data_IF_530314881845
#
_entry.id   IF_530314881845
#
_cell.length_a   1.000
_cell.length_b   1.000
_cell.length_c   1.000
_cell.angle_alpha   90.00
_cell.angle_beta   90.00
_cell.angle_gamma   90.00
#
_symmetry.space_group_name_H-M   'P 1'
#
loop_
_entity.id
_entity.type
_entity.pdbx_description
1 polymer ?
#
# COMPACT_ATOMS: atom_id res chain seq x y z
N UNK A 1 49.20 23.95 15.83
CA UNK A 1 47.85 24.16 15.67
C UNK A 1 47.29 23.49 14.48
N UNK A 2 46.57 22.10 14.92
CA UNK A 2 46.64 21.34 13.99
C UNK A 2 44.73 21.59 13.16
N UNK A 3 44.51 22.00 12.32
CA UNK A 3 43.01 21.84 11.46
C UNK A 3 42.55 20.26 11.60
N UNK A 4 41.83 19.92 12.58
CA UNK A 4 41.35 19.06 12.49
C UNK A 4 39.68 19.06 11.08
N UNK A 5 39.84 18.70 10.30
CA UNK A 5 38.67 18.56 8.97
C UNK A 5 37.55 18.16 9.92
N UNK A 6 36.45 18.97 9.82
CA UNK A 6 35.51 18.37 10.10
C UNK A 6 34.41 18.03 9.23
N UNK A 7 34.88 16.54 9.25
CA UNK A 7 33.94 15.62 8.14
C UNK A 7 32.80 15.63 8.59
N UNK A 8 31.92 16.67 7.52
CA UNK A 8 30.40 16.05 7.50
C UNK A 8 29.82 14.59 7.58
N UNK A 9 28.92 13.91 8.21
CA UNK A 9 28.41 12.54 7.97
C UNK A 9 27.09 13.00 7.59
N UNK A 10 26.67 12.84 7.02
CA UNK A 10 25.22 12.65 6.60
C UNK A 10 24.62 13.11 5.21
N UNK A 11 25.44 12.94 4.08
CA UNK A 11 24.82 12.85 2.98
C UNK A 11 24.42 11.28 2.46
N UNK A 12 23.32 11.73 2.60
CA UNK A 12 21.88 10.63 2.06
C UNK A 12 22.58 9.31 1.50
N UNK A 13 22.27 8.83 2.95
CA UNK A 13 22.21 7.26 2.30
C UNK A 13 21.13 6.54 2.06
N UNK A 14 20.54 6.22 0.42
CA UNK A 14 19.93 5.71 0.09
C UNK A 14 18.84 4.78 0.96
N UNK A 15 18.26 4.98 1.31
CA UNK A 15 16.98 4.27 1.87
C UNK A 15 16.73 2.69 0.94
N UNK A 16 17.43 1.95 0.75
CA UNK A 16 16.88 0.44 0.12
C UNK A 16 15.67 -0.17 0.69
N UNK A 17 14.99 -0.15 0.27
CA UNK A 17 13.82 -1.19 0.27
C UNK A 17 14.11 -2.41 -0.39
N UNK A 18 14.12 -3.62 -0.39
CA UNK A 18 13.52 -4.71 -0.96
C UNK A 18 12.44 -5.17 -2.02
N UNK A 19 12.40 -5.36 -3.26
CA UNK A 19 11.04 -5.85 -3.49
C UNK A 19 10.56 -6.67 -2.66
N UNK A 20 11.11 -7.59 -2.33
CA UNK A 20 10.27 -8.43 -0.67
C UNK A 20 9.95 -7.59 0.30
N UNK A 21 10.18 -6.49 0.65
CA UNK A 21 9.49 -6.05 2.19
C UNK A 21 8.63 -5.05 1.26
N UNK A 22 8.57 -5.10 0.19
CA UNK A 22 7.60 -4.04 -0.64
C UNK A 22 6.64 -4.83 -0.62
N UNK A 23 6.57 -5.96 -1.47
CA UNK A 23 5.10 -6.51 -1.51
C UNK A 23 4.78 -7.37 -0.12
N UNK A 24 5.81 -7.82 0.92
CA UNK A 24 4.65 -8.06 2.22
C UNK A 24 3.80 -6.73 2.78
N UNK A 25 4.79 -5.18 2.43
CA UNK A 25 4.14 -4.54 2.88
C UNK A 25 2.41 -4.23 2.23
N UNK A 26 2.89 -4.28 0.91
CA UNK A 26 1.29 -4.48 0.03
C UNK A 26 0.58 -5.39 0.24
N UNK A 27 1.12 -6.92 0.12
CA UNK A 27 -0.01 -7.82 0.80
C UNK A 27 -0.67 -8.13 2.38
N UNK A 28 0.21 -7.08 3.29
CA UNK A 28 -0.33 -6.58 4.32
C UNK A 28 -1.41 -5.02 4.59
N UNK A 29 -1.53 -4.39 3.55
CA UNK A 29 -2.21 -3.37 3.54
C UNK A 29 -3.16 -4.15 3.01
N UNK A 30 -3.35 -4.59 1.84
CA UNK A 30 -4.65 -5.60 1.47
C UNK A 30 -5.51 -6.43 2.34
N UNK A 31 -4.68 -7.38 3.02
CA UNK A 31 -5.74 -7.91 3.92
C UNK A 31 -5.98 -7.40 4.88
N UNK A 32 -5.73 -5.86 5.63
CA UNK A 32 -5.92 -5.44 6.46
C UNK A 32 -7.19 -4.45 6.17
N UNK A 33 -7.02 -4.05 4.75
CA UNK A 33 -8.65 -3.11 3.88
C UNK A 33 -9.66 -3.89 4.14
N UNK A 34 -8.87 -5.19 3.76
CA UNK A 34 -9.98 -6.52 3.15
C UNK A 34 -10.72 -6.45 4.70
N UNK A 35 -10.85 -6.67 5.95
CA UNK A 35 -10.85 -7.10 6.98
C UNK A 35 -11.58 -5.89 7.13
N UNK A 36 -11.14 -4.55 7.20
CA UNK A 36 -11.76 -3.00 7.43
C UNK A 36 -12.86 -3.14 6.86
N UNK A 37 -12.68 -3.03 5.70
CA UNK A 37 -13.66 -3.01 4.33
C UNK A 37 -15.04 -3.88 4.50
N UNK A 38 -14.76 -5.25 4.96
CA UNK A 38 -16.06 -6.44 5.72
C UNK A 38 -16.54 -5.90 7.04
N UNK A 39 -15.60 -5.56 7.90
CA UNK A 39 -16.33 -4.67 9.18
C UNK A 39 -17.40 -3.67 8.88
N UNK A 40 -16.41 -2.72 8.19
CA UNK A 40 -17.42 -1.46 7.94
C UNK A 40 -18.63 -1.52 7.30
N UNK A 41 -18.34 -2.75 6.49
CA UNK A 41 -20.16 -2.90 5.73
C UNK A 41 -21.19 -3.53 6.55
N UNK A 42 -20.45 -4.56 7.26
CA UNK A 42 -21.34 -5.30 8.54
C UNK A 42 -21.72 -3.97 9.41
N UNK A 43 -21.14 -3.12 9.82
CA UNK A 43 -21.22 -2.64 10.99
C UNK A 43 -22.37 -1.55 10.30
N UNK A 44 -21.85 -0.49 9.37
CA UNK A 44 -23.07 0.18 8.26
C UNK A 44 -24.38 -0.64 8.09
N UNK A 45 -24.51 -1.32 8.10
CA UNK A 45 -25.62 -2.28 7.53
C UNK A 45 -26.54 -2.38 9.06
N UNK A 46 -25.87 -2.86 9.71
CA UNK A 46 -26.54 -3.03 11.08
C UNK A 46 -27.19 -1.38 11.42
N UNK A 47 -26.30 -0.26 11.50
CA UNK A 47 -26.55 0.96 11.77
C UNK A 47 -27.53 1.53 11.21
N UNK A 48 -27.75 1.16 9.66
CA UNK A 48 -28.57 1.61 8.79
C UNK A 48 -29.78 0.97 8.99
N UNK A 49 -30.09 -0.36 9.29
CA UNK A 49 -31.03 -1.44 9.45
C UNK A 49 -31.74 -0.68 10.84
N UNK A 50 -31.18 -0.60 11.96
CA UNK A 50 -31.55 0.08 13.43
C UNK A 50 -32.23 1.34 13.02
N UNK A 51 -31.51 2.44 12.66
CA UNK A 51 -31.90 3.40 12.40
C UNK A 51 -33.29 3.82 10.99
N UNK A 52 -33.41 2.57 10.30
CA UNK A 52 -34.57 2.55 9.47
C UNK A 52 -35.98 2.00 9.95
N UNK A 53 -35.42 1.06 11.34
CA UNK A 53 -36.44 0.52 11.66
C UNK A 53 -37.79 1.48 12.56
N UNK A 54 -38.74 1.65 12.20
CA UNK A 54 -39.56 2.55 12.91
C UNK A 54 -39.68 2.62 13.93
N UNK A 55 -40.07 0.93 14.42
CA UNK A 55 -40.24 0.39 15.95
C UNK A 55 -38.95 1.31 17.03
N UNK A 56 -38.05 1.67 16.61
CA UNK A 56 -37.04 1.78 16.99
C UNK A 56 -36.83 3.39 17.27
N UNK A 57 -36.42 3.75 16.07
CA UNK A 57 -36.08 5.37 15.71
C UNK A 57 -37.47 6.41 15.41
N UNK A 58 -37.58 7.05 15.49
CA UNK A 58 -38.70 8.19 15.12
C UNK A 58 -38.03 8.49 13.50
N UNK A 59 -38.86 8.43 12.15
CA UNK A 59 -38.02 8.85 11.10
C UNK A 59 -37.56 10.20 10.82
N UNK A 60 -37.73 11.31 11.76
CA UNK A 60 -37.27 12.49 11.39
C UNK A 60 -35.82 12.49 12.33
N UNK A 61 -35.64 11.96 12.94
CA UNK A 61 -34.28 11.66 13.64
C UNK A 61 -33.51 11.01 12.91
N UNK A 62 -33.64 9.87 12.51
CA UNK A 62 -33.33 8.50 11.56
C UNK A 62 -32.62 9.82 10.76
N UNK A 63 -33.52 10.39 9.89
CA UNK A 63 -33.01 11.18 8.82
C UNK A 63 -31.85 12.14 8.99
N UNK A 64 -32.12 12.46 10.36
CA UNK A 64 -30.83 13.60 10.62
C UNK A 64 -29.67 13.13 11.31
N UNK A 65 -29.39 11.99 11.15
CA UNK A 65 -28.64 11.00 11.69
C UNK A 65 -28.09 10.59 10.74
N UNK A 66 -29.08 9.90 9.54
CA UNK A 66 -28.31 9.49 8.31
C UNK A 66 -27.60 10.29 7.75
N UNK A 67 -28.70 11.95 7.73
CA UNK A 67 -27.57 13.00 7.20
C UNK A 67 -26.20 12.85 7.49
N UNK A 68 -25.89 12.89 9.32
CA UNK A 68 -24.75 13.36 9.31
C UNK A 68 -23.76 11.95 9.05
N UNK A 69 -24.26 10.82 8.91
CA UNK A 69 -23.26 9.70 9.13
C UNK A 69 -22.74 9.17 7.81
N UNK A 70 -23.81 8.93 6.93
CA UNK A 70 -23.45 9.00 5.42
C UNK A 70 -22.18 9.31 4.73
N UNK A 71 -22.20 10.48 4.87
CA UNK A 71 -20.91 11.12 4.40
C UNK A 71 -19.73 11.04 4.83
N UNK A 72 -19.65 10.37 6.55
CA UNK A 72 -18.70 9.28 7.01
C UNK A 72 -18.19 8.60 6.77
N UNK A 73 -19.09 7.85 6.25
CA UNK A 73 -19.16 5.87 5.76
C UNK A 73 -18.96 6.19 4.24
N UNK A 74 -19.11 7.21 3.37
CA UNK A 74 -18.73 7.09 2.23
C UNK A 74 -17.27 7.21 2.18
N UNK A 75 -17.04 8.36 3.27
CA UNK A 75 -15.38 9.03 3.19
C UNK A 75 -14.21 7.78 3.99
N UNK A 76 -15.18 6.88 4.71
CA UNK A 76 -14.11 5.75 5.27
C UNK A 76 -13.99 4.45 3.86
N UNK A 77 -15.08 4.47 2.86
CA UNK A 77 -15.11 3.76 1.78
C UNK A 77 -13.79 4.12 0.67
N UNK A 78 -14.34 5.62 0.59
CA UNK A 78 -12.82 6.15 -0.41
C UNK A 78 -11.78 5.89 0.07
N UNK A 79 -11.68 5.52 1.58
CA UNK A 79 -10.16 5.83 1.88
C UNK A 79 -9.31 4.13 1.89
N UNK A 80 -10.43 3.32 1.85
CA UNK A 80 -10.19 1.80 1.75
C UNK A 80 -9.73 1.81 0.42
N UNK A 81 -10.42 1.98 -0.53
CA UNK A 81 -9.70 2.13 -1.94
C UNK A 81 -8.78 2.37 -2.02
N UNK A 82 -8.91 3.66 -2.32
CA UNK A 82 -7.32 4.46 -1.80
C UNK A 82 -6.24 3.56 -1.33
N UNK A 83 -6.44 2.85 -0.03
CA UNK A 83 -5.03 2.07 0.21
C UNK A 83 -5.27 1.17 -0.83
N UNK A 84 -6.29 0.24 -1.01
CA UNK A 84 -6.43 -1.24 -1.88
C UNK A 84 -5.28 -0.51 -3.68
N UNK A 85 -5.64 0.70 -3.86
CA UNK A 85 -4.78 1.53 -4.99
C UNK A 85 -3.88 1.41 -4.97
N UNK A 86 -2.98 2.04 -3.72
CA UNK A 86 -1.50 2.19 -3.16
C UNK A 86 -1.09 0.52 -2.97
N UNK A 87 -1.35 0.06 -2.34
CA UNK A 87 -1.14 -1.29 -2.35
C UNK A 87 -0.75 -2.17 -3.72
N UNK A 88 -1.54 -1.95 -5.03
CA UNK A 88 -1.79 -2.38 -6.11
C UNK A 88 -0.46 -1.50 -6.82
N UNK A 89 -0.64 -0.54 -6.24
CA UNK A 89 0.91 0.16 -7.03
C UNK A 89 1.98 -0.41 -6.01
N UNK A 90 1.99 -0.32 -4.82
CA UNK A 90 3.30 -1.03 -4.63
C UNK A 90 3.82 -2.38 -4.73
N UNK A 91 2.90 -3.60 -5.88
CA UNK A 91 3.12 -4.95 -6.02
C UNK A 91 3.87 -4.04 -7.34
N UNK A 92 2.72 -3.43 -8.37
CA UNK A 92 3.75 -3.23 -9.81
C UNK A 92 5.22 -2.15 -9.50
N UNK A 93 5.22 -1.70 -8.42
CA UNK A 93 6.33 -0.75 -8.23
C UNK A 93 7.70 -2.19 -7.59
N UNK A 94 7.34 -2.78 -7.18
CA UNK A 94 8.45 -3.86 -6.73
C UNK A 94 8.66 -5.23 -8.10
N UNK A 95 8.00 -5.56 -8.61
CA UNK A 95 7.96 -6.26 -9.74
C UNK A 95 8.75 -5.61 -10.79
N UNK A 96 8.21 -4.17 -10.93
CA UNK A 96 9.09 -3.52 -11.65
C UNK A 96 10.96 -3.27 -11.43
N UNK A 97 10.96 -3.42 -10.24
CA UNK A 97 12.23 -3.57 -9.47
C UNK A 97 12.72 -4.66 -9.55
N UNK A 98 12.56 -5.94 -9.64
CA UNK A 98 12.82 -7.11 -9.72
C UNK A 98 12.60 -7.64 -11.35
N UNK A 99 12.04 -7.32 -12.30
CA UNK A 99 12.27 -7.15 -13.35
C UNK A 99 13.67 -6.07 -13.44
N UNK A 100 13.64 -5.34 -13.19
CA UNK A 100 14.59 -4.39 -13.84
C UNK A 100 16.26 -4.70 -12.79
N UNK A 101 16.07 -5.67 -12.21
CA UNK A 101 17.26 -6.26 -11.72
C UNK A 101 17.85 -7.42 -12.25
N UNK A 102 17.00 -8.09 -12.91
CA UNK A 102 16.82 -9.70 -13.82
C UNK A 102 17.18 -8.88 -14.56
N UNK A 103 17.36 -7.99 -15.54
CA UNK A 103 18.44 -7.26 -16.83
C UNK A 103 19.23 -7.25 -16.41
N UNK A 104 19.73 -6.11 -15.17
CA UNK A 104 21.01 -5.59 -15.21
C UNK A 104 21.88 -7.05 -15.06
N UNK A 105 21.12 -7.58 -14.09
CA UNK A 105 22.04 -9.21 -13.92
C UNK A 105 22.56 -9.50 -15.11
N UNK A 106 21.41 -10.29 -15.84
CA UNK A 106 21.66 -10.84 -17.42
C UNK A 106 22.54 -9.99 -18.46
N UNK A 107 22.83 -8.59 -18.47
CA UNK A 107 23.51 -7.78 -19.06
C UNK A 107 24.87 -7.59 -18.77
N UNK A 108 25.30 -8.31 -17.43
CA UNK A 108 26.64 -8.48 -16.98
C UNK A 108 27.04 -10.29 -17.00
N UNK A 109 26.27 -10.97 -17.28
CA UNK A 109 26.71 -12.15 -17.98
C UNK A 109 27.69 -12.25 -18.43
N UNK A 110 28.78 -12.71 -18.20
CA UNK A 110 29.95 -12.43 -19.35
C UNK A 110 29.72 -13.90 -20.64
N UNK A 111 29.18 -13.33 -21.61
CA UNK A 111 29.11 -14.08 -22.88
C UNK A 111 29.96 -15.24 -22.81
N UNK A 112 29.85 -16.12 -23.35
CA UNK A 112 30.12 -17.68 -23.38
C UNK A 112 31.52 -17.46 -24.12
N UNK A 113 32.18 -17.70 -22.96
CA UNK A 113 34.17 -17.94 -22.98
C UNK A 113 34.55 -18.17 -24.70
N UNK A 114 34.48 -17.82 -25.40
CA UNK A 114 35.01 -18.14 -26.67
C UNK A 114 36.54 -18.70 -26.38
N UNK A 115 36.60 -19.58 -25.87
CA UNK A 115 37.54 -20.74 -25.65
C UNK A 115 37.84 -21.26 -27.30
N UNK A 116 38.26 -20.67 -28.02
CA UNK A 116 39.15 -20.81 -29.31
C UNK A 116 40.27 -20.87 -29.69
N UNK A 117 41.52 -21.09 -28.77
CA UNK A 117 42.34 -21.74 -28.85
C UNK A 117 42.58 -22.76 -30.15
N UNK A 118 42.76 -22.09 -31.34
CA UNK A 118 42.76 -23.17 -32.44
C UNK A 118 44.46 -23.53 -32.54
N UNK A 119 45.07 -24.70 -32.42
CA UNK A 119 46.65 -24.78 -33.01
C UNK A 119 46.84 -24.66 -34.66
#
# INVERSE_FOLDING_TARGET
MGFTSSSHPDSLQPVSYSSSQIHRAAARILAEVGIATQQHDATWRQIHDWLTDKKQVDPAWANVILTCLVPYAQRLRASYDWLSDLASALFAAADFLEGTDQQMANSFQPGPAHGGFVP
#
